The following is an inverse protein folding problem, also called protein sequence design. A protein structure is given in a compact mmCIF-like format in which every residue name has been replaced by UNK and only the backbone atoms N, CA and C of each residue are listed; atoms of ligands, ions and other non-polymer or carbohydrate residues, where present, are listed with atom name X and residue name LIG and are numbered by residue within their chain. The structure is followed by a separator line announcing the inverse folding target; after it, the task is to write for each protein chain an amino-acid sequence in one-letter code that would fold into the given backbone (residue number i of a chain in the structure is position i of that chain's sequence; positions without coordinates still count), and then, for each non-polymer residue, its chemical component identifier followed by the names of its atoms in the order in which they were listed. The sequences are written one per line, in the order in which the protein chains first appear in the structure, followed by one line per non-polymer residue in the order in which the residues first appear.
data_IF_353705877941
#
_entry.id   IF_353705877941
#
_cell.length_a   1.000
_cell.length_b   1.000
_cell.length_c   1.000
_cell.angle_alpha   90.00
_cell.angle_beta   90.00
_cell.angle_gamma   90.00
#
_symmetry.space_group_name_H-M   'P 1'
#
loop_
_entity.id
_entity.type
_entity.pdbx_description
1 polymer ?
#
# COMPACT_ATOMS: atom_id res chain seq x y z
N UNK A 1 -37.42 -13.91 -8.66
CA UNK A 1 -37.90 -12.74 -8.70
C UNK A 1 -37.29 -11.19 -8.99
N UNK A 2 -38.13 -10.72 -9.70
CA UNK A 2 -37.35 -9.38 -10.23
C UNK A 2 -37.62 -7.99 -9.27
N UNK A 3 -36.71 -6.91 -9.40
CA UNK A 3 -36.50 -6.10 -8.40
C UNK A 3 -38.02 -4.94 -7.76
N UNK A 4 -39.16 -5.03 -8.86
CA UNK A 4 -40.56 -4.87 -9.51
C UNK A 4 -41.43 -5.67 -8.57
N UNK A 5 -41.38 -6.95 -8.59
CA UNK A 5 -42.11 -7.73 -8.08
C UNK A 5 -41.77 -7.68 -6.25
N UNK A 6 -40.65 -7.62 -5.99
CA UNK A 6 -39.71 -7.53 -4.93
C UNK A 6 -40.46 -6.27 -3.92
N UNK A 7 -40.21 -5.01 -5.09
CA UNK A 7 -40.35 -4.01 -3.75
C UNK A 7 -42.73 -4.30 -3.96
N UNK A 8 -43.32 -4.68 -4.55
CA UNK A 8 -44.54 -4.66 -4.75
C UNK A 8 -44.90 -5.13 -3.64
N UNK A 9 -44.52 -6.99 -3.54
CA UNK A 9 -44.50 -7.74 -2.46
C UNK A 9 -44.21 -7.25 -0.98
N UNK A 10 -43.23 -6.83 -1.02
CA UNK A 10 -42.30 -6.46 0.07
C UNK A 10 -43.06 -5.10 0.81
N UNK A 11 -43.56 -4.26 0.33
CA UNK A 11 -44.10 -3.32 0.60
C UNK A 11 -45.60 -3.66 1.21
N UNK A 12 -46.78 -4.89 0.35
CA UNK A 12 -48.03 -5.19 1.23
C UNK A 12 -47.67 -6.36 1.96
N UNK A 13 -46.37 -6.78 2.02
CA UNK A 13 -46.40 -7.70 3.22
C UNK A 13 -45.95 -6.32 4.43
N UNK A 14 -45.37 -5.04 4.33
CA UNK A 14 -45.60 -4.32 5.59
C UNK A 14 -46.56 -3.60 5.56
N UNK A 15 -47.76 -4.05 5.09
CA UNK A 15 -49.06 -2.89 4.96
C UNK A 15 -48.75 -1.64 4.61
N UNK A 16 -47.83 -1.15 3.75
CA UNK A 16 -48.03 0.29 3.16
C UNK A 16 -48.66 0.45 1.94
N UNK A 17 -49.20 1.57 1.60
CA UNK A 17 -49.98 2.28 0.37
C UNK A 17 -48.27 2.62 -0.15
N UNK A 18 -48.68 3.01 -1.67
CA UNK A 18 -47.73 3.22 -2.78
C UNK A 18 -47.41 4.57 -2.22
N UNK A 19 -47.93 5.78 -1.72
CA UNK A 19 -48.07 6.58 -1.10
C UNK A 19 -47.05 7.08 0.39
N UNK A 20 -47.33 5.91 1.46
CA UNK A 20 -46.64 6.05 2.47
C UNK A 20 -45.63 5.60 2.03
N UNK A 21 -45.26 4.29 1.23
CA UNK A 21 -44.01 3.94 1.11
C UNK A 21 -42.90 4.76 0.33
N UNK A 22 -43.46 5.71 -0.58
CA UNK A 22 -43.48 6.68 -0.86
C UNK A 22 -42.31 7.60 0.16
N UNK A 23 -43.23 7.91 0.41
CA UNK A 23 -43.10 8.92 2.16
C UNK A 23 -41.89 8.36 2.84
N UNK A 24 -41.71 7.51 3.25
CA UNK A 24 -40.31 6.86 4.18
C UNK A 24 -39.22 6.89 3.62
N UNK A 25 -38.99 6.43 1.63
CA UNK A 25 -37.73 6.72 0.96
C UNK A 25 -38.02 8.39 0.38
N UNK A 26 -38.76 9.28 0.59
CA UNK A 26 -38.63 10.39 0.03
C UNK A 26 -38.63 10.38 -1.53
N UNK A 27 -39.79 9.97 -1.98
CA UNK A 27 -39.67 10.08 -3.38
C UNK A 27 -41.63 10.19 -3.37
N UNK A 28 -41.91 10.66 -4.75
CA UNK A 28 -43.60 10.35 -4.91
C UNK A 28 -44.29 9.27 -4.98
N UNK A 29 -45.40 8.89 -4.77
CA UNK A 29 -46.14 7.77 -5.42
C UNK A 29 -46.03 7.05 -6.50
N UNK A 30 -45.78 8.32 -7.70
CA UNK A 30 -46.44 7.88 -9.25
C UNK A 30 -44.54 7.45 -9.11
N UNK A 31 -43.39 7.68 -8.62
CA UNK A 31 -42.62 6.95 -8.94
C UNK A 31 -41.93 5.58 -8.18
N UNK A 32 -42.96 5.41 -7.35
CA UNK A 32 -42.95 3.95 -6.56
C UNK A 32 -43.59 2.87 -8.09
N UNK A 33 -44.85 3.81 -8.01
CA UNK A 33 -46.09 3.09 -9.12
C UNK A 33 -45.39 2.47 -10.47
N UNK A 34 -44.10 3.51 -10.81
CA UNK A 34 -43.56 3.40 -12.17
C UNK A 34 -42.30 1.88 -11.63
N UNK A 35 -41.49 2.11 -10.46
CA UNK A 35 -40.94 0.57 -10.31
C UNK A 35 -41.75 -0.72 -10.19
N UNK A 36 -42.78 -0.57 -9.34
CA UNK A 36 -43.87 -1.53 -9.42
C UNK A 36 -44.08 -2.26 -10.80
N UNK A 37 -44.11 -1.25 -11.30
CA UNK A 37 -44.75 -1.88 -13.06
C UNK A 37 -43.24 -1.77 -14.10
N UNK A 38 -41.52 -2.20 -13.47
CA UNK A 38 -41.11 -1.98 -13.55
C UNK A 38 -40.65 -1.21 -14.97
N UNK A 39 -41.24 -0.22 -15.33
CA UNK A 39 -41.20 1.34 -16.16
C UNK A 39 -39.89 2.05 -16.03
N UNK A 40 -39.66 2.28 -15.17
CA UNK A 40 -38.16 2.92 -14.26
C UNK A 40 -37.59 1.76 -13.27
N UNK A 41 -36.34 2.17 -12.97
CA UNK A 41 -35.27 1.28 -12.12
C UNK A 41 -34.95 2.50 -11.03
N UNK A 42 -34.94 2.16 -9.93
CA UNK A 42 -35.04 3.11 -8.89
C UNK A 42 -33.50 3.33 -8.67
N UNK A 43 -32.75 4.50 -8.30
CA UNK A 43 -30.98 4.46 -8.58
C UNK A 43 -30.59 3.83 -6.97
N UNK A 44 -29.86 3.53 -7.02
CA UNK A 44 -28.42 3.09 -5.90
C UNK A 44 -28.96 2.98 -4.52
N UNK A 45 -29.31 4.85 -4.21
CA UNK A 45 -29.67 5.53 -3.48
C UNK A 45 -30.60 4.96 -2.91
N UNK A 46 -31.95 5.26 -3.35
CA UNK A 46 -32.92 4.64 -3.26
C UNK A 46 -33.63 3.08 -2.79
N UNK A 47 -32.41 2.07 -3.59
CA UNK A 47 -32.30 0.67 -3.34
C UNK A 47 -31.80 0.37 -1.76
N UNK A 48 -30.75 0.99 -1.65
CA UNK A 48 -30.58 1.14 -0.22
C UNK A 48 -31.67 1.70 1.23
N UNK A 49 -32.14 2.79 0.96
CA UNK A 49 -33.08 3.45 1.59
C UNK A 49 -34.61 2.25 1.78
N UNK A 50 -35.05 1.39 0.36
CA UNK A 50 -36.18 0.09 0.77
C UNK A 50 -35.78 -0.26 1.61
N UNK A 51 -34.43 -0.73 1.44
CA UNK A 51 -33.56 -2.19 2.22
C UNK A 51 -33.85 -1.96 3.70
N UNK A 52 -33.50 -0.60 4.25
CA UNK A 52 -33.92 -0.04 5.52
C UNK A 52 -35.06 -0.05 5.65
N UNK A 53 -35.91 0.26 4.95
CA UNK A 53 -37.84 0.28 5.06
C UNK A 53 -37.98 -1.51 5.43
N UNK A 54 -37.38 -2.16 4.83
CA UNK A 54 -38.29 -3.68 4.49
C UNK A 54 -37.11 -4.71 5.53
N UNK A 55 -36.17 -3.94 6.33
CA UNK A 55 -35.33 -5.00 7.06
C UNK A 55 -34.73 -5.77 6.35
N UNK A 56 -34.28 -5.77 4.83
CA UNK A 56 -34.16 -7.22 4.53
C UNK A 56 -32.62 -6.33 3.74
N UNK A 57 -31.62 -7.61 3.46
CA UNK A 57 -30.46 -7.42 2.84
C UNK A 57 -30.49 -6.74 1.63
N UNK A 58 -29.70 -5.35 1.19
CA UNK A 58 -29.41 -5.33 -0.20
C UNK A 58 -29.59 -6.21 -1.63
N UNK A 59 -28.61 -7.01 -1.09
CA UNK A 59 -28.46 -8.76 -2.19
C UNK A 59 -29.59 -8.79 -2.43
N UNK A 60 -30.58 -9.35 -1.47
CA UNK A 60 -32.07 -9.47 -1.93
C UNK A 60 -32.80 -8.69 -2.58
N UNK A 61 -32.69 -7.27 -2.74
CA UNK A 61 -33.47 -6.45 -3.96
C UNK A 61 -32.78 -6.53 -4.79
N UNK A 62 -31.55 -6.26 -5.05
CA UNK A 62 -30.40 -6.64 -6.01
C UNK A 62 -30.30 -7.98 -7.32
N UNK A 63 -30.38 -9.78 -6.49
CA UNK A 63 -30.07 -10.60 -7.48
C UNK A 63 -31.81 -11.19 -7.67
N UNK A 64 -31.64 -11.32 -8.72
CA UNK A 64 -33.02 -12.29 -8.89
C UNK A 64 -33.55 -13.57 -8.94
N UNK A 65 -32.31 -14.24 -8.18
CA UNK A 65 -32.29 -15.66 -7.72
C UNK A 65 -32.67 -15.97 -6.59
N UNK A 66 -32.94 -14.73 -5.65
CA UNK A 66 -33.77 -14.39 -4.54
C UNK A 66 -35.17 -14.59 -4.45
N UNK A 67 -35.83 -15.62 -4.15
CA UNK A 67 -37.30 -15.34 -3.52
C UNK A 67 -37.62 -15.39 -2.31
N UNK A 68 -38.75 -14.83 -1.83
CA UNK A 68 -39.42 -14.25 -0.85
C UNK A 68 -39.23 -15.72 0.20
N UNK A 69 -38.91 -16.44 -0.04
CA UNK A 69 -39.00 -17.71 0.59
C UNK A 69 -37.35 -17.79 1.54
N UNK A 70 -36.04 -17.21 0.69
CA UNK A 70 -35.07 -16.73 1.24
C UNK A 70 -35.51 -15.88 2.88
N UNK A 71 -36.45 -15.19 2.85
CA UNK A 71 -36.81 -14.26 3.87
C UNK A 71 -37.29 -15.36 5.30
N UNK A 72 -38.28 -16.50 4.84
CA UNK A 72 -38.72 -17.41 5.60
C UNK A 72 -37.16 -18.06 5.95
N UNK A 73 -36.54 -18.49 5.58
CA UNK A 73 -35.37 -19.44 5.45
C UNK A 73 -34.39 -18.68 6.83
N UNK A 74 -34.67 -17.43 7.22
CA UNK A 74 -33.62 -17.08 8.29
C UNK A 74 -34.28 -16.32 9.57
N UNK A 75 -34.29 -16.74 10.67
CA UNK A 75 -34.80 -15.73 11.79
C UNK A 75 -34.50 -14.42 11.93
N UNK A 76 -35.18 -13.64 12.21
CA UNK A 76 -34.50 -12.36 12.43
C UNK A 76 -33.69 -12.00 13.28
N UNK A 77 -32.74 -10.95 13.57
CA UNK A 77 -32.09 -10.70 13.80
C UNK A 77 -30.55 -11.46 13.49
N UNK A 78 -30.15 -11.40 12.24
CA UNK A 78 -28.64 -11.34 11.93
C UNK A 78 -27.91 -9.68 12.50
N UNK A 79 -27.32 -9.72 13.78
CA UNK A 79 -25.87 -9.16 14.24
C UNK A 79 -25.48 -9.19 13.02
N UNK A 80 -25.01 -7.89 12.82
CA UNK A 80 -23.48 -7.84 11.65
C UNK A 80 -22.73 -8.51 12.42
N UNK A 81 -23.05 -9.91 12.20
CA UNK A 81 -22.10 -11.29 12.26
C UNK A 81 -21.08 -10.69 11.00
N UNK A 82 -19.79 -10.55 11.21
CA UNK A 82 -18.85 -10.55 9.95
C UNK A 82 -19.11 -11.72 9.02
N UNK A 83 -19.20 -11.77 8.13
CA UNK A 83 -19.52 -12.95 7.34
C UNK A 83 -18.46 -14.35 8.19
N UNK A 84 -19.47 -15.08 8.62
CA UNK A 84 -18.46 -16.62 9.15
C UNK A 84 -17.46 -17.05 8.15
N UNK A 85 -16.72 -17.72 8.49
CA UNK A 85 -15.67 -17.63 7.31
C UNK A 85 -16.40 -18.91 6.94
N UNK A 86 -16.58 -18.44 5.28
CA UNK A 86 -16.80 -19.53 4.22
C UNK A 86 -15.74 -20.09 4.31
N UNK A 87 -15.89 -21.50 4.57
CA UNK A 87 -14.82 -22.22 4.23
C UNK A 87 -13.94 -22.35 2.81
N UNK A 88 -14.09 -21.26 2.35
CA UNK A 88 -13.08 -20.97 1.67
C UNK A 88 -12.15 -19.38 2.50
N UNK A 89 -10.77 -20.22 2.75
CA UNK A 89 -10.14 -19.32 3.62
C UNK A 89 -9.36 -18.17 2.87
N UNK A 90 -10.25 -17.77 1.94
CA UNK A 90 -9.62 -16.48 1.18
C UNK A 90 -9.67 -15.12 1.87
N UNK A 91 -8.08 -14.41 1.68
CA UNK A 91 -8.48 -13.06 2.66
C UNK A 91 -8.68 -11.92 1.43
N UNK A 92 -9.54 -11.44 1.49
CA UNK A 92 -9.60 -9.72 0.82
C UNK A 92 -9.18 -8.79 1.31
N UNK A 93 -8.00 -8.44 0.32
CA UNK A 93 -7.04 -7.36 0.47
C UNK A 93 -7.77 -6.29 0.18
N UNK A 94 -8.28 -5.18 0.99
CA UNK A 94 -8.90 -3.49 0.81
C UNK A 94 -8.22 -3.12 0.47
N UNK A 95 -9.32 -1.58 0.04
CA UNK A 95 -8.47 -0.68 -0.96
C UNK A 95 -7.54 0.19 0.33
N UNK A 96 -8.25 0.30 1.46
CA UNK A 96 -7.51 0.95 2.64
C UNK A 96 -6.36 0.30 3.12
N UNK A 97 -6.55 -0.91 3.05
CA UNK A 97 -4.97 -2.15 3.19
C UNK A 97 -4.10 -1.81 2.28
N UNK A 98 -4.26 -1.72 0.93
CA UNK A 98 -3.73 -0.94 -0.11
C UNK A 98 -3.07 0.54 0.21
N UNK A 99 -3.70 1.43 0.34
CA UNK A 99 -3.20 2.40 0.73
C UNK A 99 -2.19 2.43 2.07
N UNK A 100 -2.43 1.79 3.03
CA UNK A 100 -1.55 2.05 3.89
C UNK A 100 -0.37 0.75 3.84
N UNK A 101 -0.37 0.00 2.60
CA UNK A 101 0.52 -0.57 2.50
C UNK A 101 1.62 0.29 1.72
N UNK A 102 1.40 1.12 0.79
CA UNK A 102 1.63 1.86 -0.07
C UNK A 102 2.69 3.02 0.78
N UNK A 103 1.90 3.66 1.78
CA UNK A 103 2.55 4.23 2.22
C UNK A 103 3.69 3.63 3.48
N UNK A 104 3.54 2.70 4.17
CA UNK A 104 4.41 1.63 4.95
C UNK A 104 5.86 1.25 3.90
N UNK A 105 5.25 0.62 2.56
CA UNK A 105 6.60 0.65 1.60
C UNK A 105 7.69 2.06 1.58
N UNK A 106 7.12 3.04 1.66
CA UNK A 106 7.32 4.58 1.23
C UNK A 106 8.70 4.67 2.69
N UNK A 107 7.62 4.55 3.93
CA UNK A 107 8.25 4.52 5.02
C UNK A 107 9.27 3.37 5.26
N UNK A 108 9.14 2.49 4.72
CA UNK A 108 10.13 1.53 5.07
C UNK A 108 11.74 1.51 4.73
N UNK A 109 11.23 1.94 3.10
CA UNK A 109 12.28 1.99 1.99
C UNK A 109 13.42 3.21 2.45
N UNK A 110 12.46 4.58 3.28
CA UNK A 110 13.33 5.40 4.08
C UNK A 110 14.70 5.17 4.51
N UNK A 111 13.63 3.70 5.34
CA UNK A 111 14.84 3.18 7.14
C UNK A 111 15.68 2.70 6.25
N UNK A 112 15.64 2.07 4.92
CA UNK A 112 17.01 1.30 4.24
C UNK A 112 17.77 1.96 3.90
N UNK A 113 17.26 3.33 3.25
CA UNK A 113 18.56 4.29 2.96
C UNK A 113 18.75 4.81 3.65
N UNK A 114 18.44 5.25 5.06
CA UNK A 114 19.43 5.14 5.75
C UNK A 114 20.12 4.44 6.54
N UNK A 115 20.11 3.45 6.53
CA UNK A 115 20.62 2.09 6.45
C UNK A 115 22.31 2.14 5.84
N UNK A 116 22.00 2.29 4.19
CA UNK A 116 22.76 2.59 3.46
C UNK A 116 23.98 4.02 3.11
N UNK A 117 23.01 5.19 4.12
CA UNK A 117 23.96 6.19 4.02
C UNK A 117 24.59 6.14 5.33
N UNK A 118 24.16 5.30 6.63
CA UNK A 118 25.08 4.68 7.70
C UNK A 118 26.31 4.29 7.66
N UNK A 119 26.13 3.08 6.49
CA UNK A 119 26.95 2.24 6.32
C UNK A 119 28.04 2.31 5.83
N UNK A 120 27.74 4.10 4.45
CA UNK A 120 29.09 4.46 3.72
C UNK A 120 30.22 5.37 4.39
N UNK A 121 29.36 6.24 5.24
CA UNK A 121 29.56 6.94 6.44
C UNK A 121 30.64 6.36 7.37
N UNK A 122 29.96 5.00 8.15
CA UNK A 122 30.86 4.62 9.51
C UNK A 122 32.30 4.12 9.06
N UNK A 123 32.66 3.73 8.19
CA UNK A 123 34.40 3.77 7.52
C UNK A 123 35.20 5.14 7.77
N UNK A 124 34.35 6.47 7.49
CA UNK A 124 35.12 7.58 7.37
C UNK A 124 35.53 8.32 8.60
N UNK A 125 34.91 7.92 9.41
CA UNK A 125 35.19 8.44 10.72
C UNK A 125 36.32 7.43 11.87
N UNK A 126 36.46 5.89 11.76
CA UNK A 126 37.54 5.21 11.67
C UNK A 126 38.69 5.37 11.05
N UNK A 127 39.03 5.39 9.61
CA UNK A 127 39.69 6.21 9.00
C UNK A 127 40.36 7.26 9.30
N UNK A 128 39.83 8.35 9.39
CA UNK A 128 40.37 9.69 9.86
C UNK A 128 40.75 9.75 10.92
N UNK A 129 40.24 9.64 12.35
CA UNK A 129 41.12 9.51 13.19
C UNK A 129 41.85 8.12 13.36
N UNK A 130 42.31 7.49 12.38
CA UNK A 130 44.22 6.96 12.59
C UNK A 130 44.41 7.67 12.09
N UNK A 131 44.90 8.44 11.23
CA UNK A 131 45.42 9.37 10.25
C UNK A 131 46.24 9.90 11.57
N UNK A 132 45.31 10.36 12.43
CA UNK A 132 46.44 11.31 13.53
C UNK A 132 47.28 10.70 14.27
N UNK A 133 47.77 9.68 14.52
CA UNK A 133 48.90 8.86 15.21
C UNK A 133 48.32 8.61 16.45
N UNK A 134 47.33 9.32 16.90
CA UNK A 134 47.43 8.82 18.11
C UNK A 134 46.33 7.17 18.65
N UNK A 135 46.82 6.43 19.05
CA UNK A 135 46.21 5.26 19.54
C UNK A 135 44.93 5.66 20.08
N UNK A 136 45.13 6.16 21.32
CA UNK A 136 43.54 6.44 21.68
C UNK A 136 42.61 7.60 20.73
N UNK A 137 42.79 7.68 19.62
CA UNK A 137 41.62 8.26 18.73
C UNK A 137 41.46 7.52 17.78
N UNK A 138 42.57 6.68 17.34
CA UNK A 138 41.60 5.19 16.72
C UNK A 138 41.01 4.37 16.97
N UNK A 139 41.21 3.88 18.77
CA UNK A 139 40.32 3.61 19.39
C UNK A 139 39.07 4.01 19.26
N UNK A 140 38.86 4.95 19.38
CA UNK A 140 37.67 6.04 19.38
C UNK A 140 36.78 5.65 17.90
N UNK A 141 37.61 6.35 16.82
CA UNK A 141 37.14 5.55 15.75
C UNK A 141 36.56 4.57 15.03
N UNK A 142 37.41 3.39 15.98
CA UNK A 142 36.43 2.04 15.80
C UNK A 142 35.03 1.75 16.72
N UNK A 143 35.42 2.53 18.06
CA UNK A 143 33.80 2.31 18.80
C UNK A 143 32.90 3.38 17.95
N UNK A 144 33.06 3.97 16.94
CA UNK A 144 32.39 4.75 16.21
C UNK A 144 31.69 4.22 15.56
N UNK A 145 32.70 3.48 14.60
CA UNK A 145 32.46 2.64 13.51
C UNK A 145 31.26 1.85 13.80
N UNK A 146 31.52 1.33 15.16
CA UNK A 146 30.87 0.01 15.58
C UNK A 146 29.23 0.47 15.74
N UNK A 147 29.27 1.81 16.70
CA UNK A 147 27.95 2.63 16.54
C UNK A 147 27.19 2.37 15.40
N UNK A 148 27.64 3.28 14.45
CA UNK A 148 26.85 3.64 13.40
C UNK A 148 26.55 2.23 12.29
N UNK A 149 27.58 0.68 12.95
CA UNK A 149 26.87 -0.31 12.22
C UNK A 149 25.75 -0.92 12.76
N UNK A 150 25.56 -0.75 13.76
CA UNK A 150 24.29 -1.07 15.30
C UNK A 150 23.38 -0.33 14.14
N UNK A 151 23.48 0.99 14.27
CA UNK A 151 22.30 2.08 13.52
C UNK A 151 21.75 1.23 12.39
N UNK A 152 22.61 0.72 11.37
CA UNK A 152 22.51 0.07 10.47
C UNK A 152 21.67 -1.35 10.40
N UNK A 153 21.81 -1.67 11.39
CA UNK A 153 21.34 -3.05 11.84
C UNK A 153 19.87 -3.10 12.12
N UNK A 154 19.97 -1.50 13.23
CA UNK A 154 18.67 -1.47 13.85
C UNK A 154 17.38 -0.57 12.56
N UNK A 155 18.10 -0.04 11.46
CA UNK A 155 17.41 0.29 10.37
C UNK A 155 16.77 -0.77 9.98
N UNK A 156 17.54 -1.48 8.93
CA UNK A 156 16.79 -2.73 9.03
C UNK A 156 16.14 -3.71 9.51
N UNK A 157 16.27 -3.58 10.44
CA UNK A 157 15.25 -4.82 11.29
C UNK A 157 13.98 -4.09 11.27
N UNK A 158 13.93 -2.99 11.72
CA UNK A 158 12.83 -2.06 11.77
C UNK A 158 11.88 -1.68 10.35
N UNK A 159 12.96 -1.79 9.11
CA UNK A 159 12.06 -1.48 7.68
C UNK A 159 11.08 -3.02 7.30
N UNK A 160 12.05 -4.35 7.91
CA UNK A 160 11.61 -5.71 7.44
C UNK A 160 10.07 -5.80 8.42
N UNK A 161 10.40 -5.79 9.95
CA UNK A 161 9.31 -5.25 10.72
C UNK A 161 8.18 -5.07 10.48
N UNK A 162 8.47 -3.30 9.73
CA UNK A 162 7.36 -2.84 9.48
C UNK A 162 6.23 -3.46 7.99
N UNK A 163 7.09 -4.54 7.36
CA UNK A 163 6.42 -5.27 6.37
C UNK A 163 5.99 -6.52 6.72
N UNK A 164 6.18 -6.95 8.04
CA UNK A 164 5.87 -8.08 8.17
C UNK A 164 4.32 -8.77 7.90
N UNK A 165 3.14 -7.38 8.36
CA UNK A 165 2.17 -7.53 8.13
C UNK A 165 1.79 -7.96 7.43
N UNK A 166 2.22 -7.35 5.78
CA UNK A 166 1.74 -7.83 4.10
C UNK A 166 2.51 -9.45 4.01
N UNK A 167 2.92 -9.69 4.61
CA UNK A 167 3.05 -11.39 4.01
C UNK A 167 2.09 -12.19 3.51
N UNK A 168 1.03 -11.79 4.23
CA UNK A 168 -0.30 -12.95 3.37
C UNK A 168 -0.86 -12.35 1.43
N UNK A 169 0.02 -10.77 0.94
CA UNK A 169 -0.23 -10.48 -0.25
C UNK A 169 0.39 -11.13 -1.08
N UNK A 170 1.34 -12.19 -0.72
CA UNK A 170 1.91 -13.24 -1.32
C UNK A 170 1.12 -14.98 -1.23
N UNK A 171 0.34 -14.91 -0.34
CA UNK A 171 -0.52 -16.30 -0.10
C UNK A 171 -1.70 -15.99 -1.53
N UNK A 172 -1.59 -17.20 -1.94
CA UNK A 172 -2.53 -17.89 -3.14
C UNK A 172 -3.89 -17.46 -2.81
N UNK A 173 -4.31 -17.53 -1.66
CA UNK A 173 -5.58 -17.38 -0.82
C UNK A 173 -6.08 -16.24 -0.87
N UNK A 174 -5.03 -14.95 -0.87
CA UNK A 174 -5.36 -14.07 -0.65
C UNK A 174 -6.45 -13.12 -2.30
N UNK A 175 -7.63 -12.87 -2.03
CA UNK A 175 -8.10 -11.59 -3.66
C UNK A 175 -7.71 -10.30 -3.30
N UNK A 176 -7.57 -9.41 -4.84
CA UNK A 176 -8.06 -8.17 -4.39
C UNK A 176 -9.71 -7.79 -3.94
N UNK A 177 -9.87 -6.33 -3.52
CA UNK A 177 -10.91 -6.11 -3.54
C UNK A 177 -10.72 -5.46 -4.57
N UNK A 178 -12.61 -4.88 -5.31
CA UNK A 178 -12.40 -3.79 -6.56
C UNK A 178 -11.54 -2.93 -6.28
N UNK A 179 -11.03 -2.13 -7.08
CA UNK A 179 -10.61 -1.10 -7.47
C UNK A 179 -9.13 -0.89 -6.62
N UNK A 180 -8.57 -2.30 -5.88
CA UNK A 180 -7.10 -1.73 -5.51
C UNK A 180 -6.34 -2.11 -6.73
N UNK A 181 -6.42 -3.15 -8.01
CA UNK A 181 -5.90 -3.06 -9.09
C UNK A 181 -5.56 -1.63 -9.69
N UNK A 182 -6.77 -0.84 -10.03
CA UNK A 182 -6.41 -0.18 -10.81
C UNK A 182 -6.10 1.62 -9.83
N UNK A 183 -6.16 1.06 -8.58
CA UNK A 183 -5.27 2.18 -7.95
C UNK A 183 -3.62 1.68 -7.96
N UNK A 184 -2.85 0.92 -7.87
CA UNK A 184 -2.02 0.18 -7.97
C UNK A 184 -1.10 0.83 -9.43
N UNK A 185 -2.18 0.53 -10.42
CA UNK A 185 -1.56 0.59 -11.44
C UNK A 185 -1.58 2.22 -11.92
N UNK A 186 -2.18 3.27 -11.35
CA UNK A 186 -2.42 4.66 -11.12
C UNK A 186 -1.08 4.91 -10.66
N UNK A 187 -0.88 4.46 -9.34
CA UNK A 187 0.54 4.99 -8.58
C UNK A 187 1.77 4.67 -8.97
N UNK A 188 2.08 3.47 -9.64
CA UNK A 188 2.53 3.10 -10.64
C UNK A 188 2.92 4.12 -11.92
N UNK A 189 2.15 4.04 -12.80
CA UNK A 189 2.36 4.98 -13.64
C UNK A 189 2.53 6.61 -13.48
N UNK A 190 2.10 6.97 -12.40
CA UNK A 190 2.57 8.06 -11.67
C UNK A 190 4.17 8.14 -11.48
N UNK A 191 4.73 7.33 -10.72
CA UNK A 191 5.88 6.59 -10.19
C UNK A 191 6.65 6.59 -11.60
N UNK A 192 6.43 6.27 -12.80
CA UNK A 192 7.13 5.73 -13.38
C UNK A 192 8.48 6.27 -14.17
N UNK A 193 8.23 7.87 -14.35
CA UNK A 193 8.84 8.99 -14.48
C UNK A 193 10.11 8.72 -13.72
N UNK A 194 9.65 8.91 -12.69
CA UNK A 194 10.20 9.36 -10.96
C UNK A 194 11.13 8.19 -11.04
N UNK A 195 10.68 7.13 -11.33
CA UNK A 195 11.43 5.53 -11.64
C UNK A 195 12.91 5.94 -12.72
N UNK A 196 12.56 5.95 -13.60
CA UNK A 196 13.82 5.98 -14.94
C UNK A 196 14.68 7.12 -14.19
N UNK A 197 14.62 8.37 -14.35
CA UNK A 197 15.29 9.64 -13.55
C UNK A 197 15.94 9.13 -12.26
N UNK A 198 15.36 8.58 -11.39
CA UNK A 198 16.05 8.19 -10.00
C UNK A 198 17.35 6.96 -10.33
N UNK A 199 17.26 6.10 -11.43
CA UNK A 199 17.94 4.95 -11.95
C UNK A 199 18.85 5.84 -12.66
N UNK A 200 18.29 6.73 -13.53
CA UNK A 200 19.36 7.42 -14.51
C UNK A 200 20.32 8.36 -13.59
N UNK A 201 20.16 9.24 -12.45
CA UNK A 201 20.92 10.33 -11.45
C UNK A 201 21.56 8.72 -10.63
N UNK A 202 21.18 7.87 -10.23
CA UNK A 202 21.92 7.19 -9.21
C UNK A 202 23.07 5.94 -9.92
N UNK A 203 22.93 5.85 -10.95
CA UNK A 203 23.72 5.01 -11.98
C UNK A 203 24.90 6.07 -12.31
N UNK A 204 24.60 7.67 -12.90
CA UNK A 204 25.31 8.54 -13.03
C UNK A 204 26.40 8.78 -11.97
N UNK A 205 25.81 8.86 -10.58
CA UNK A 205 26.90 8.85 -9.19
C UNK A 205 27.57 7.95 -8.70
N UNK A 206 26.77 6.54 -9.42
CA UNK A 206 28.41 5.50 -8.79
C UNK A 206 29.23 5.34 -9.62
N UNK A 207 29.00 5.77 -10.83
CA UNK A 207 30.01 6.00 -12.18
C UNK A 207 30.87 7.04 -11.81
N UNK A 208 30.47 8.57 -11.63
CA UNK A 208 31.33 9.50 -10.92
C UNK A 208 31.68 9.26 -10.07
N UNK A 209 31.49 8.70 -8.50
CA UNK A 209 32.07 8.79 -7.47
C UNK A 209 33.32 7.95 -7.08
N UNK A 210 34.03 7.45 -8.60
CA UNK A 210 35.45 7.20 -8.50
C UNK A 210 36.20 8.56 -9.09
N UNK A 211 35.64 8.96 -9.57
CA UNK A 211 36.34 10.41 -9.64
C UNK A 211 37.37 11.13 -9.24
N UNK A 212 36.30 11.79 -7.91
CA UNK A 212 37.56 12.34 -6.57
C UNK A 212 39.03 11.21 -6.53
N UNK A 213 38.69 10.36 -6.33
CA UNK A 213 40.07 9.32 -5.87
C UNK A 213 41.09 9.28 -6.98
N UNK A 214 40.43 9.51 -8.21
CA UNK A 214 41.38 9.16 -9.30
C UNK A 214 42.29 10.87 -9.57
N UNK A 215 41.90 11.86 -8.92
CA UNK A 215 41.89 13.12 -9.13
C UNK A 215 42.91 13.41 -8.22
N UNK A 216 42.64 12.40 -6.86
CA UNK A 216 43.67 12.59 -5.73
C UNK A 216 45.13 12.03 -5.65
N UNK A 217 44.95 10.88 -6.86
CA UNK A 217 46.13 9.95 -7.05
C UNK A 217 47.43 10.72 -8.30
N UNK A 218 46.53 11.83 -8.96
CA UNK A 218 47.56 12.45 -9.98
C UNK A 218 47.93 13.30 -8.75
N UNK A 219 47.21 14.20 -7.98
CA UNK A 219 48.04 15.26 -7.73
C UNK A 219 48.37 15.79 -6.05
N UNK A 220 48.34 14.92 -5.44
CA UNK A 220 48.53 14.56 -4.14
C UNK A 220 49.00 13.34 -3.23
N UNK A 221 49.90 13.21 -2.58
CA UNK A 221 50.37 12.15 -1.84
C UNK A 221 50.29 12.49 -0.04
N UNK A 222 49.36 13.64 -0.02
CA UNK A 222 49.22 13.71 1.36
C UNK A 222 48.03 13.01 2.40
N UNK A 223 48.38 12.23 3.12
CA UNK A 223 47.28 11.51 3.78
C UNK A 223 46.23 12.05 4.02
N UNK A 224 45.58 13.22 4.73
CA UNK A 224 44.51 13.83 4.38
C UNK A 224 43.54 14.59 3.64
N UNK A 225 44.35 14.65 2.07
CA UNK A 225 43.43 14.55 0.97
C UNK A 225 43.25 13.59 0.56
N UNK A 226 44.51 12.35 0.56
CA UNK A 226 43.83 11.19 0.64
C UNK A 226 41.87 10.91 0.58
N UNK A 227 42.44 10.47 2.25
CA UNK A 227 41.31 10.53 3.09
C UNK A 227 39.60 10.93 2.95
N UNK A 228 40.27 12.66 2.88
CA UNK A 228 39.37 13.15 2.25
C UNK A 228 38.39 13.02 1.09
N UNK A 229 39.05 12.93 -0.34
CA UNK A 229 39.16 12.23 -1.35
C UNK A 229 37.95 10.99 -1.39
N UNK A 230 38.14 9.64 -0.51
CA UNK A 230 37.61 8.58 -0.29
C UNK A 230 36.43 8.85 0.19
N UNK A 231 36.24 10.10 1.39
CA UNK A 231 34.66 9.93 2.06
C UNK A 231 33.84 10.35 1.16
N UNK A 232 34.27 11.31 -0.02
CA UNK A 232 33.67 12.50 -1.14
C UNK A 232 32.80 11.04 -1.97
N UNK A 233 34.39 9.93 -2.34
CA UNK A 233 33.73 8.82 -3.06
C UNK A 233 32.71 7.73 -2.27
N UNK A 234 33.32 7.44 -1.89
CA UNK A 234 31.83 6.95 -0.76
C UNK A 234 30.63 7.75 -0.41
N UNK A 235 30.49 8.69 -0.25
CA UNK A 235 29.23 9.74 0.17
C UNK A 235 28.45 9.33 -1.41
N UNK A 236 28.73 9.84 -2.47
CA UNK A 236 28.64 9.84 -3.76
C UNK A 236 28.11 8.38 -4.21
N UNK A 237 28.69 7.05 -3.76
CA UNK A 237 28.89 5.94 -4.10
C UNK A 237 27.05 5.86 -3.38
N UNK A 238 26.88 5.87 -1.63
CA UNK A 238 25.64 6.04 -1.02
C UNK A 238 24.84 6.89 -1.47
N UNK A 239 24.91 8.08 -2.32
CA UNK A 239 23.73 8.88 -2.75
C UNK A 239 22.93 8.08 -4.02
N UNK A 240 24.02 7.57 -4.47
CA UNK A 240 24.09 6.91 -6.01
C UNK A 240 22.99 5.63 -5.72
N UNK A 241 23.31 4.84 -4.81
CA UNK A 241 22.97 3.14 -4.46
C UNK A 241 21.65 3.95 -4.10
N UNK A 242 21.61 4.83 -2.84
CA UNK A 242 19.99 5.07 -2.41
C UNK A 242 19.25 5.26 -3.12
N UNK A 243 19.95 6.32 -4.50
CA UNK A 243 18.55 6.95 -5.39
C UNK A 243 17.84 5.57 -5.84
N UNK A 244 18.76 4.48 -6.43
CA UNK A 244 18.62 2.99 -7.32
C UNK A 244 17.56 2.03 -6.08
N UNK A 245 17.99 2.55 -5.30
CA UNK A 245 17.37 1.10 -4.37
C UNK A 245 16.02 2.05 -3.79
N UNK A 246 16.10 3.16 -3.86
CA UNK A 246 14.51 4.11 -3.66
C UNK A 246 13.66 3.75 -4.41
N UNK A 247 14.01 4.26 -5.81
CA UNK A 247 13.02 4.33 -6.86
C UNK A 247 12.75 2.27 -6.68
N UNK A 248 13.79 1.78 -7.03
CA UNK A 248 13.31 0.12 -7.32
C UNK A 248 12.64 -1.30 -6.25
N UNK A 249 12.53 -0.23 -5.01
CA UNK A 249 11.86 -1.03 -3.99
C UNK A 249 10.65 -0.55 -4.09
N UNK A 250 9.95 1.33 -4.48
CA UNK A 250 9.11 1.69 -4.59
C UNK A 250 7.94 1.11 -5.69
N UNK A 251 8.87 0.87 -7.07
CA UNK A 251 8.00 0.41 -7.85
C UNK A 251 8.06 -0.86 -7.57
N UNK A 252 8.61 -1.97 -6.93
CA UNK A 252 8.62 -2.99 -6.81
C UNK A 252 7.22 -3.40 -6.53
N UNK A 253 7.53 -2.96 -4.72
CA UNK A 253 6.15 -2.44 -4.08
C UNK A 253 4.72 -2.64 -5.32
N UNK A 254 4.55 -1.82 -5.70
CA UNK A 254 3.39 -1.39 -6.67
C UNK A 254 3.15 -2.74 -7.94
N UNK A 255 4.47 -2.90 -8.40
CA UNK A 255 3.96 -4.13 -9.23
C UNK A 255 3.98 -5.24 -8.83
N UNK A 256 4.11 -5.85 -7.47
CA UNK A 256 3.44 -7.08 -6.45
C UNK A 256 2.06 -7.28 -6.59
N UNK A 257 1.52 -5.90 -6.34
CA UNK A 257 0.12 -6.49 -6.16
C UNK A 257 -0.48 -6.56 -7.63
N UNK A 258 0.42 -5.83 -8.52
CA UNK A 258 -0.30 -5.98 -9.91
C UNK A 258 0.17 -7.37 -10.49
N UNK A 259 1.32 -7.54 -10.02
CA UNK A 259 1.67 -9.86 -10.55
C UNK A 259 0.52 -10.45 -10.02
N UNK A 260 -0.06 -10.29 -8.96
CA UNK A 260 -0.82 -11.35 -8.29
C UNK A 260 -2.17 -11.49 -8.93
N UNK A 261 -2.43 -10.72 -9.61
CA UNK A 261 -3.94 -10.85 -10.62
C UNK A 261 -3.54 -11.69 -11.89
N UNK A 262 -2.44 -12.31 -12.54
CA UNK A 262 -1.86 -12.64 -13.66
C UNK A 262 -1.43 -14.36 -12.99
N UNK A 263 -1.32 -14.20 -12.10
CA UNK A 263 -1.48 -16.19 -10.92
C UNK A 263 -2.45 -16.64 -10.41
#
# INVERSE_FOLDING_TARGET
MILSEKITELRKRNGLSQEEFGARIGVSRQAVSKWEMAQTTPDVAKVLAMAEVFEVPVDFLLKDEYDLSYLNAKPAAAEIKEPAPAENDRYMFSLEEAQEYFKDIRQSTKKIILAIILFFISPFAGIYLTVTEDEKLGILGVIIQIIFLIGVAICIVLAVWQLKGYKHIRSAKTELAYGVKGVAEEYKKNFEHTHLIGIIIGVILIIASVIPMMVCALFTEEDIIIVSCAALMLLMLAAGISSVVYVSLINNGYARIIRKIHN
#
